data_IF_480175961333
#
_entry.id   IF_480175961333
#
_cell.length_a   1.000
_cell.length_b   1.000
_cell.length_c   1.000
_cell.angle_alpha   90.00
_cell.angle_beta   90.00
_cell.angle_gamma   90.00
#
_symmetry.space_group_name_H-M   'P 1'
#
loop_
_entity.id
_entity.type
_entity.pdbx_description
1 polymer ?
#
# COMPACT_ATOMS: atom_id res chain seq x y z
N UNK A 1 -0.62 -15.07 6.04
CA UNK A 1 -0.28 -14.53 4.47
C UNK A 1 -1.23 -12.71 4.39
N UNK A 2 -0.52 -12.40 4.29
CA UNK A 2 -1.03 -10.91 4.15
C UNK A 2 -0.46 -10.29 2.50
N UNK A 3 -1.40 -10.01 1.37
CA UNK A 3 -1.56 -9.38 0.39
C UNK A 3 -1.70 -8.00 0.33
N UNK A 4 -1.15 -7.26 -0.66
CA UNK A 4 -2.23 -6.27 -0.27
C UNK A 4 -2.52 -6.12 -2.19
N UNK A 5 -3.95 -5.83 -1.83
CA UNK A 5 -4.78 -5.95 -2.83
C UNK A 5 -5.36 -4.73 -3.15
N UNK A 6 -6.19 -4.46 -3.93
CA UNK A 6 -7.31 -3.45 -4.08
C UNK A 6 -8.90 -4.01 -4.09
N UNK A 7 -9.49 -3.30 -2.40
CA UNK A 7 -10.63 -4.10 -2.15
C UNK A 7 -12.05 -3.18 -2.38
N UNK A 8 -12.89 -4.04 -2.13
CA UNK A 8 -14.43 -3.76 -2.64
C UNK A 8 -14.71 -2.21 -1.58
N UNK A 9 -15.90 -1.81 -2.13
CA UNK A 9 -16.36 -0.47 -1.21
C UNK A 9 -17.94 -0.44 -1.47
N UNK A 10 -18.55 -0.35 -0.86
CA UNK A 10 -19.89 -0.52 -0.87
C UNK A 10 -20.72 0.98 -0.88
N UNK A 11 -19.84 2.15 -0.21
CA UNK A 11 -20.13 3.49 -0.11
C UNK A 11 -19.00 3.98 -0.59
N UNK A 12 -18.94 5.43 -1.52
CA UNK A 12 -17.63 6.10 -2.12
C UNK A 12 -18.71 7.29 -1.68
N UNK A 13 -17.52 8.53 -1.40
CA UNK A 13 -18.08 9.82 -1.43
C UNK A 13 -15.95 10.62 -1.34
N UNK A 14 -16.44 11.77 -1.77
CA UNK A 14 -15.70 12.94 -1.55
C UNK A 14 -16.14 14.33 -1.57
N UNK A 15 -15.07 14.82 -0.59
CA UNK A 15 -15.62 16.31 -0.42
C UNK A 15 -14.45 17.30 -0.39
N UNK A 16 -14.42 18.16 -0.55
CA UNK A 16 -13.78 19.13 -0.67
C UNK A 16 -13.84 20.32 0.20
N UNK A 17 -12.75 20.66 1.21
CA UNK A 17 -13.27 22.09 2.20
C UNK A 17 -12.44 22.81 1.98
N UNK A 18 -12.94 24.22 1.80
CA UNK A 18 -12.35 24.90 0.50
C UNK A 18 -11.58 25.92 1.22
N UNK A 19 -11.35 26.02 3.26
CA UNK A 19 -10.87 26.82 3.89
C UNK A 19 -9.35 26.26 4.01
N UNK A 20 -9.90 24.93 4.39
CA UNK A 20 -8.77 23.83 4.68
C UNK A 20 -7.81 23.18 3.15
N UNK A 21 -8.24 23.94 2.22
CA UNK A 21 -7.73 23.39 1.02
C UNK A 21 -7.29 21.92 0.31
N UNK A 22 -8.45 20.99 1.34
CA UNK A 22 -8.36 19.63 1.48
C UNK A 22 -9.13 19.29 1.09
N UNK A 23 -9.30 17.88 -0.21
CA UNK A 23 -10.16 16.58 -0.57
C UNK A 23 -10.07 15.52 0.47
N UNK A 24 -11.26 15.35 1.04
CA UNK A 24 -11.55 14.32 1.76
C UNK A 24 -12.25 13.37 0.97
N UNK A 25 -11.20 11.82 0.91
CA UNK A 25 -12.05 10.56 0.35
C UNK A 25 -12.64 10.06 1.55
N UNK A 26 -13.73 9.26 1.18
CA UNK A 26 -14.12 7.98 2.20
C UNK A 26 -14.84 6.96 1.65
N UNK A 27 -14.44 5.56 2.00
CA UNK A 27 -14.64 4.28 1.74
C UNK A 27 -15.61 3.21 2.92
N UNK A 28 -16.65 3.27 2.71
CA UNK A 28 -17.30 1.72 3.50
C UNK A 28 -17.30 0.54 2.76
N UNK A 29 -17.40 -0.25 3.41
CA UNK A 29 -17.66 -1.54 2.82
C UNK A 29 -17.48 -2.82 3.78
N UNK A 30 -17.61 -3.90 3.04
CA UNK A 30 -17.35 -5.34 3.56
C UNK A 30 -15.92 -5.66 2.66
N UNK A 31 -14.67 -6.52 3.10
CA UNK A 31 -13.63 -6.78 2.73
C UNK A 31 -13.82 -8.37 3.42
N UNK A 32 -13.29 -9.67 2.22
CA UNK A 32 -13.04 -10.61 2.94
C UNK A 32 -12.01 -10.73 3.61
N UNK A 33 -11.75 -11.94 4.61
CA UNK A 33 -10.73 -11.93 5.21
C UNK A 33 -10.57 -10.45 6.03
N UNK A 34 -9.31 -11.03 6.97
CA UNK A 34 -8.78 -10.25 7.95
C UNK A 34 -7.85 -9.15 6.86
N UNK A 35 -8.94 -7.92 6.17
CA UNK A 35 -8.06 -6.87 6.01
C UNK A 35 -7.72 -5.60 6.88
N UNK A 36 -6.07 -5.17 6.68
CA UNK A 36 -5.96 -3.90 7.41
C UNK A 36 -5.72 -2.96 6.76
N UNK A 37 -4.92 -1.84 7.10
CA UNK A 37 -3.83 -1.09 6.25
C UNK A 37 -4.69 -0.35 5.20
N UNK A 38 -5.53 -0.12 5.28
CA UNK A 38 -6.66 0.56 4.17
C UNK A 38 -7.02 1.85 3.86
N UNK A 39 -6.33 1.77 2.22
CA UNK A 39 -5.44 3.17 1.97
C UNK A 39 -6.34 3.92 0.75
N UNK A 40 -6.27 5.20 0.96
CA UNK A 40 -6.62 5.50 -0.55
C UNK A 40 -4.77 5.64 -1.29
N UNK A 41 -4.41 5.31 -2.39
CA UNK A 41 -3.50 5.64 -3.35
C UNK A 41 -3.64 6.19 -4.42
N UNK A 42 -3.55 7.93 -4.35
CA UNK A 42 -3.75 8.39 -5.30
C UNK A 42 -2.99 7.66 -6.77
N UNK A 43 -3.28 8.02 -7.91
CA UNK A 43 -3.12 7.41 -9.31
C UNK A 43 -3.11 8.65 -10.09
N UNK A 44 -1.91 8.83 -11.21
CA UNK A 44 -1.91 9.66 -12.24
C UNK A 44 -3.20 9.43 -13.15
N UNK A 45 -3.93 10.20 -13.89
CA UNK A 45 -4.85 10.37 -14.67
C UNK A 45 -4.87 11.64 -15.25
N UNK A 46 -4.43 12.22 -16.34
CA UNK A 46 -4.72 12.66 -17.36
C UNK A 46 -5.66 13.89 -17.02
N UNK A 47 -6.05 14.73 -16.70
CA UNK A 47 -6.84 16.05 -16.87
C UNK A 47 -7.79 15.66 -15.70
N UNK A 48 -7.76 14.85 -14.32
CA UNK A 48 -8.26 14.45 -13.22
C UNK A 48 -7.70 13.85 -12.22
N UNK A 49 -8.14 13.43 -10.76
CA UNK A 49 -7.69 12.46 -9.60
C UNK A 49 -8.51 11.75 -10.09
N UNK A 50 -7.27 10.71 -9.84
CA UNK A 50 -8.14 8.62 -9.95
C UNK A 50 -7.22 8.34 -8.51
N UNK A 51 -7.93 8.03 -7.77
CA UNK A 51 -7.59 6.64 -6.57
C UNK A 51 -7.67 5.06 -6.69
N UNK A 52 -7.00 4.39 -6.00
CA UNK A 52 -7.01 3.01 -5.83
C UNK A 52 -6.88 2.98 -4.43
N UNK A 53 -8.29 2.54 -3.88
CA UNK A 53 -8.44 1.31 -2.65
C UNK A 53 -7.94 0.26 -2.30
N UNK A 54 -6.95 0.45 -1.87
CA UNK A 54 -5.90 -0.84 -1.46
C UNK A 54 -5.75 -1.09 0.05
N UNK A 55 -5.87 -2.63 0.30
CA UNK A 55 -5.69 -3.07 1.69
C UNK A 55 -5.08 -4.30 1.96
N UNK A 56 -4.00 -4.62 3.11
CA UNK A 56 -3.36 -6.07 2.84
C UNK A 56 -4.29 -6.97 3.77
N UNK A 57 -4.76 -7.54 2.55
CA UNK A 57 -5.71 -9.05 3.15
C UNK A 57 -5.08 -9.75 3.64
N UNK A 58 -5.80 -10.64 4.74
CA UNK A 58 -4.92 -11.30 5.68
C UNK A 58 -5.21 -13.04 5.13
N UNK A 59 -4.79 -13.89 5.69
CA UNK A 59 -5.10 -15.83 5.02
C UNK A 59 -6.60 -15.48 5.31
N UNK A 60 -7.12 -16.79 3.97
CA UNK A 60 -8.24 -16.82 3.96
C UNK A 60 -9.20 -17.85 5.38
N UNK A 61 -9.62 -17.04 6.00
CA UNK A 61 -10.02 -17.17 7.24
C UNK A 61 -11.79 -17.72 6.72
N UNK A 62 -12.43 -16.68 5.81
CA UNK A 62 -13.64 -17.13 5.34
C UNK A 62 -14.77 -16.31 6.08
N UNK A 63 -13.84 -15.41 6.96
CA UNK A 63 -14.85 -14.31 7.73
C UNK A 63 -14.71 -13.29 7.19
N UNK A 64 -15.74 -12.38 7.32
CA UNK A 64 -16.42 -10.77 6.52
C UNK A 64 -15.78 -10.09 7.52
N UNK A 65 -15.37 -8.50 7.68
CA UNK A 65 -15.28 -7.59 8.09
C UNK A 65 -15.76 -6.36 7.55
N UNK A 66 -16.69 -5.33 8.26
CA UNK A 66 -17.18 -4.16 7.81
C UNK A 66 -15.61 -2.98 7.96
N UNK A 67 -15.29 -2.22 7.74
CA UNK A 67 -14.55 -1.09 7.73
C UNK A 67 -15.05 0.39 7.36
N UNK A 68 -14.44 1.27 7.69
CA UNK A 68 -14.88 2.79 7.52
C UNK A 68 -12.98 2.97 7.33
N UNK A 69 -12.97 3.93 6.20
CA UNK A 69 -11.42 4.84 5.85
C UNK A 69 -12.32 6.14 5.42
N UNK A 70 -11.52 6.99 6.02
CA UNK A 70 -11.27 8.54 6.05
C UNK A 70 -10.42 8.97 5.19
N UNK A 71 -9.64 9.81 4.73
CA UNK A 71 -7.97 10.27 4.11
C UNK A 71 -8.51 11.36 3.02
N UNK A 72 -7.32 12.13 3.81
CA UNK A 72 -7.27 13.85 3.26
C UNK A 72 -5.95 13.69 2.36
N UNK A 73 -5.79 14.46 1.18
CA UNK A 73 -5.33 14.91 0.34
C UNK A 73 -5.34 16.50 0.00
N UNK A 74 -3.86 17.00 0.09
CA UNK A 74 -4.00 18.73 0.21
C UNK A 74 -4.02 19.01 -1.92
N UNK A 75 -5.13 19.60 -2.45
CA UNK A 75 -5.24 19.41 -3.42
C UNK A 75 -5.00 20.99 -3.68
N UNK A 76 -4.63 21.36 -4.38
CA UNK A 76 -4.62 22.83 -5.46
C UNK A 76 -5.31 22.95 -6.31
N UNK A 77 -5.53 24.22 -6.48
CA UNK A 77 -7.12 24.41 -7.78
C UNK A 77 -6.52 24.54 -8.63
N UNK A 78 -7.11 24.43 -9.32
CA UNK A 78 -8.79 24.19 -9.94
C UNK A 78 -9.16 22.73 -9.02
N UNK A 79 -10.16 22.86 -8.07
CA UNK A 79 -10.91 21.92 -7.61
C UNK A 79 -11.70 20.88 -9.05
N UNK A 80 -11.50 19.79 -8.81
CA UNK A 80 -11.83 18.59 -9.68
C UNK A 80 -13.80 18.97 -9.02
N UNK A 81 -14.15 18.33 -10.08
CA UNK A 81 -15.63 18.13 -10.41
C UNK A 81 -15.93 16.78 -9.43
N UNK A 82 -15.55 15.95 -9.74
CA UNK A 82 -15.11 14.60 -9.76
C UNK A 82 -14.21 14.01 -9.46
N UNK A 83 -14.14 12.66 -9.03
CA UNK A 83 -12.59 12.03 -9.02
C UNK A 83 -13.12 10.52 -9.45
N UNK A 84 -12.04 9.86 -9.68
CA UNK A 84 -12.57 8.38 -10.23
C UNK A 84 -11.61 7.19 -8.97
N UNK A 85 -12.54 6.52 -8.43
CA UNK A 85 -12.01 5.77 -7.61
C UNK A 85 -12.16 4.42 -7.79
N UNK A 86 -11.09 3.52 -7.97
CA UNK A 86 -11.17 1.95 -8.37
C UNK A 86 -10.63 1.23 -7.29
N UNK A 87 -11.72 0.29 -7.12
CA UNK A 87 -12.08 -0.34 -5.81
C UNK A 87 -12.35 -2.03 -6.07
N UNK A 88 -12.24 -3.00 -5.60
CA UNK A 88 -12.66 -4.62 -6.46
C UNK A 88 -14.28 -4.78 -7.13
N UNK A 89 -14.92 -4.03 -6.81
CA UNK A 89 -16.59 -3.92 -7.59
C UNK A 89 -16.50 -3.04 -8.78
N UNK A 90 -15.61 -2.18 -8.50
CA UNK A 90 -15.38 -0.90 -9.63
C UNK A 90 -13.79 -1.20 -10.50
N UNK A 91 -13.13 -2.09 -11.05
CA UNK A 91 -12.25 -2.39 -11.38
C UNK A 91 -11.80 -1.36 -12.51
N UNK A 92 -12.79 -0.57 -13.29
CA UNK A 92 -12.74 0.23 -14.20
C UNK A 92 -12.13 2.09 -14.04
N UNK A 93 -12.89 1.60 -12.74
CA UNK A 93 -12.63 2.87 -11.76
C UNK A 93 -14.28 3.20 -11.64
N UNK A 94 -14.57 4.10 -10.59
CA UNK A 94 -16.24 4.82 -10.41
C UNK A 94 -15.85 6.11 -10.38
N UNK A 95 -16.83 7.40 -11.33
CA UNK A 95 -17.13 8.40 -10.91
C UNK A 95 -17.55 8.73 -9.59
N UNK A 96 -16.93 9.55 -8.87
CA UNK A 96 -17.27 9.60 -7.61
C UNK A 96 -17.67 11.68 -7.25
N UNK A 97 -18.84 12.27 -7.68
CA UNK A 97 -18.77 13.66 -7.29
C UNK A 97 -18.07 14.26 -6.05
N UNK A 98 -17.02 15.02 -6.24
CA UNK A 98 -16.97 16.20 -4.89
C UNK A 98 -17.63 17.14 -4.91
N UNK A 99 -18.15 17.00 -3.66
CA UNK A 99 -19.06 17.57 -2.98
C UNK A 99 -18.53 19.05 -2.06
N UNK A 100 -18.70 20.73 -2.19
CA UNK A 100 -17.95 21.30 -2.30
C UNK A 100 -18.64 22.07 -0.96
N UNK A 101 -17.84 21.89 0.00
CA UNK A 101 -17.82 22.46 1.78
C UNK A 101 -17.04 23.87 1.94
N UNK A 102 -17.43 25.20 2.09
CA UNK A 102 -16.60 25.49 3.01
C UNK A 102 -15.68 25.48 3.47
N UNK A 103 -15.59 24.67 4.99
CA UNK A 103 -15.63 24.67 6.20
C UNK A 103 -15.73 22.77 6.27
N UNK A 104 -14.17 22.05 6.87
CA UNK A 104 -14.40 20.55 7.37
C UNK A 104 -13.94 20.47 8.27
N UNK A 105 -13.81 19.45 8.84
CA UNK A 105 -12.84 18.95 10.23
C UNK A 105 -11.57 18.54 9.57
N UNK A 106 -10.49 19.01 9.03
CA UNK A 106 -9.21 18.39 8.32
C UNK A 106 -8.82 17.05 8.55
N UNK A 107 -8.71 16.10 8.04
CA UNK A 107 -8.97 14.54 7.98
C UNK A 107 -6.95 14.68 7.97
N UNK A 108 -6.68 13.10 8.87
CA UNK A 108 -5.44 12.85 8.29
C UNK A 108 -4.87 13.19 6.69
N UNK A 109 -3.61 13.91 6.13
CA UNK A 109 -3.87 13.68 4.88
C UNK A 109 -2.23 12.53 4.83
N UNK A 110 -2.86 11.64 3.97
CA UNK A 110 -1.98 10.96 3.15
C UNK A 110 -0.90 11.49 2.09
N UNK A 111 0.82 11.08 2.13
CA UNK A 111 1.44 11.84 2.02
C UNK A 111 2.15 11.11 0.97
N UNK A 112 0.81 9.91 0.08
CA UNK A 112 0.95 9.16 -1.19
C UNK A 112 0.42 9.18 -2.26
N UNK A 113 1.05 9.85 -2.98
CA UNK A 113 0.86 10.16 -4.34
C UNK A 113 1.23 9.18 -4.86
N UNK A 114 0.18 8.64 -5.16
CA UNK A 114 0.28 7.37 -6.18
C UNK A 114 0.90 7.56 -7.85
N UNK A 115 2.18 7.31 -8.25
CA UNK A 115 2.02 7.57 -9.48
C UNK A 115 2.15 6.23 -10.50
N UNK A 116 1.35 5.52 -11.16
CA UNK A 116 1.81 4.94 -12.57
C UNK A 116 1.21 3.32 -12.53
N UNK A 117 1.09 3.15 -13.79
CA UNK A 117 1.33 1.72 -14.05
C UNK A 117 2.35 0.90 -13.43
N UNK A 118 2.23 -0.42 -13.02
CA UNK A 118 2.12 -0.87 -12.28
C UNK A 118 3.37 -2.24 -12.69
N UNK A 119 4.46 -1.75 -13.34
CA UNK A 119 5.12 -2.82 -13.90
C UNK A 119 5.56 -4.07 -12.01
N UNK A 120 4.95 -5.00 -12.33
CA UNK A 120 5.44 -5.85 -10.95
C UNK A 120 6.46 -7.34 -11.35
N UNK A 121 8.06 -6.99 -11.35
CA UNK A 121 8.75 -7.88 -11.41
C UNK A 121 8.48 -9.00 -10.48
N UNK A 122 9.44 -10.19 -11.18
CA UNK A 122 9.12 -11.69 -10.45
C UNK A 122 9.37 -11.03 -8.58
N UNK A 123 8.26 -12.00 -7.97
CA UNK A 123 8.19 -11.91 -6.57
C UNK A 123 9.66 -12.25 -5.94
N UNK A 124 10.25 -12.00 -5.33
CA UNK A 124 11.22 -12.60 -4.60
C UNK A 124 10.67 -13.24 -3.12
N UNK A 125 11.45 -14.28 -2.91
CA UNK A 125 11.07 -15.05 -1.49
C UNK A 125 12.19 -14.92 -0.42
N UNK A 126 11.84 -14.64 0.76
CA UNK A 126 12.85 -14.21 1.93
C UNK A 126 12.02 -15.28 3.03
N UNK A 127 13.17 -16.26 3.19
CA UNK A 127 12.52 -16.74 4.23
C UNK A 127 13.32 -16.21 5.60
N UNK A 128 12.49 -15.71 6.98
CA UNK A 128 12.84 -14.57 7.81
C UNK A 128 12.25 -15.64 9.29
N UNK A 129 13.20 -15.72 9.96
CA UNK A 129 13.50 -16.68 11.33
C UNK A 129 12.78 -14.97 12.87
N UNK A 130 11.74 -15.60 13.46
CA UNK A 130 11.38 -14.95 14.45
C UNK A 130 12.79 -14.62 15.42
N UNK A 131 12.48 -13.04 16.01
CA UNK A 131 14.23 -12.45 16.95
C UNK A 131 15.01 -12.29 15.57
N UNK A 132 15.39 -13.22 14.59
CA UNK A 132 16.39 -12.61 13.62
C UNK A 132 16.17 -11.90 12.66
N UNK A 133 16.32 -10.24 12.51
CA UNK A 133 15.95 -9.53 11.57
C UNK A 133 16.67 -9.83 10.21
N UNK A 134 15.89 -9.79 8.76
CA UNK A 134 15.99 -9.36 7.71
C UNK A 134 16.24 -8.51 6.82
N UNK A 135 16.93 -8.52 5.86
CA UNK A 135 16.63 -7.45 5.50
C UNK A 135 16.38 -7.39 3.80
N UNK A 136 15.44 -6.12 3.45
CA UNK A 136 14.84 -6.20 1.99
C UNK A 136 15.85 -5.12 1.20
N UNK A 137 16.60 -5.22 -0.07
CA UNK A 137 17.38 -4.35 -0.82
C UNK A 137 17.05 -3.40 -2.15
N UNK A 138 16.46 -2.52 -2.26
CA UNK A 138 16.58 -2.19 -3.59
C UNK A 138 17.34 -1.44 -4.17
N UNK A 139 17.67 -1.35 -4.84
CA UNK A 139 19.28 -0.84 -6.21
C UNK A 139 18.36 0.77 -6.60
N UNK A 140 19.00 1.06 -6.31
CA UNK A 140 19.53 3.13 -6.88
C UNK A 140 19.45 2.96 -7.89
N UNK A 141 19.85 1.84 -8.99
CA UNK A 141 20.68 1.92 -10.36
C UNK A 141 19.43 1.53 -11.00
N UNK A 142 17.96 1.19 -10.99
CA UNK A 142 16.96 0.90 -11.69
C UNK A 142 16.69 2.11 -12.73
N UNK A 143 17.41 1.80 -13.94
CA UNK A 143 17.15 2.42 -15.15
C UNK A 143 17.73 4.08 -15.02
N UNK A 144 18.70 4.07 -15.81
CA UNK A 144 19.34 5.57 -16.10
C UNK A 144 18.56 6.79 -16.27
N UNK A 145 17.86 7.45 -15.52
CA UNK A 145 17.25 8.95 -15.54
C UNK A 145 16.45 9.44 -14.61
N UNK A 146 16.73 9.67 -13.82
CA UNK A 146 15.68 10.54 -12.08
C UNK A 146 15.10 9.61 -11.41
N UNK A 147 14.98 8.49 -10.31
CA UNK A 147 14.31 8.30 -9.59
C UNK A 147 13.51 9.61 -8.67
N UNK A 148 12.68 9.33 -8.31
CA UNK A 148 11.60 10.58 -7.85
C UNK A 148 12.06 10.16 -6.08
N UNK A 149 10.76 9.71 -5.92
CA UNK A 149 10.80 9.02 -4.09
C UNK A 149 10.97 7.39 -4.11
N UNK A 150 11.38 7.07 -3.27
CA UNK A 150 11.13 5.39 -2.82
C UNK A 150 10.94 4.98 -1.73
N UNK A 151 9.75 4.43 -0.89
CA UNK A 151 9.01 4.47 -0.41
C UNK A 151 8.74 2.77 0.12
N UNK A 152 8.83 2.30 1.37
CA UNK A 152 8.54 0.77 1.49
C UNK A 152 6.71 1.10 2.32
N UNK A 153 6.41 -0.20 1.63
CA UNK A 153 4.91 -0.41 2.92
C UNK A 153 4.92 -2.51 3.05
N UNK A 154 4.46 -2.33 4.59
CA UNK A 154 4.62 -3.73 4.40
C UNK A 154 3.59 -3.68 6.26
N UNK A 155 3.19 -5.32 6.54
CA UNK A 155 2.06 -5.33 7.85
C UNK A 155 2.99 -5.31 9.14
N UNK A 156 2.92 -4.40 10.05
CA UNK A 156 3.09 -4.27 11.03
C UNK A 156 3.53 -5.10 11.95
N UNK A 157 1.92 -6.05 11.81
CA UNK A 157 1.82 -7.11 12.98
C UNK A 157 2.29 -7.98 12.48
N UNK A 158 3.30 -8.09 11.61
CA UNK A 158 4.43 -9.80 10.97
C UNK A 158 5.93 -9.08 11.15
N UNK A 159 6.10 -8.01 10.87
CA UNK A 159 7.28 -7.00 10.71
C UNK A 159 7.46 -5.97 11.24
N UNK A 160 7.86 -5.72 11.61
CA UNK A 160 8.61 -3.94 12.29
C UNK A 160 9.74 -3.38 11.66
N UNK A 161 9.63 -2.43 11.39
CA UNK A 161 10.68 -1.39 10.23
C UNK A 161 11.90 -1.27 11.75
N UNK A 162 13.17 -1.90 12.27
CA UNK A 162 14.14 -1.63 12.61
C UNK A 162 14.94 -0.39 12.45
N UNK A 163 15.38 -0.59 10.71
CA UNK A 163 16.74 0.62 10.62
C UNK A 163 16.58 0.76 8.76
N UNK A 164 16.29 1.66 8.48
CA UNK A 164 16.77 2.13 6.68
C UNK A 164 17.99 2.35 6.73
N UNK A 165 18.52 2.69 5.62
CA UNK A 165 20.33 2.70 5.26
C UNK A 165 20.69 2.55 3.92
N UNK A 166 21.30 3.19 3.55
CA UNK A 166 22.25 3.50 2.11
C UNK A 166 23.80 2.40 2.30
N UNK A 167 23.52 1.64 1.77
CA UNK A 167 24.62 0.58 1.59
C UNK A 167 25.09 0.15 0.22
N UNK A 168 26.59 0.35 -0.07
CA UNK A 168 26.72 0.40 -1.07
C UNK A 168 25.92 0.99 -2.62
N UNK A 169 25.40 1.83 -2.29
CA UNK A 169 24.60 2.37 -3.60
C UNK A 169 23.00 1.80 -3.31
N UNK A 170 22.80 0.45 -2.55
CA UNK A 170 21.40 0.15 -2.45
C UNK A 170 20.65 0.81 -1.45
N UNK A 171 19.37 1.23 -1.33
CA UNK A 171 18.58 1.25 -0.02
C UNK A 171 18.03 -0.04 0.25
N UNK A 172 18.54 -0.39 1.96
CA UNK A 172 18.51 -1.27 2.68
C UNK A 172 17.52 -1.10 3.77
N UNK A 173 16.55 -1.81 3.84
CA UNK A 173 15.46 -1.60 4.93
C UNK A 173 16.09 -3.00 5.83
N UNK A 174 15.74 -2.98 7.06
CA UNK A 174 16.07 -3.77 7.81
C UNK A 174 14.85 -4.52 8.89
N UNK A 175 14.15 -5.38 8.78
CA UNK A 175 12.95 -5.76 9.68
C UNK A 175 13.29 -6.40 10.84
N UNK A 176 12.41 -6.85 11.64
CA UNK A 176 12.68 -7.34 13.11
C UNK A 176 11.59 -8.53 12.81
N UNK A 177 11.30 -9.54 12.05
CA UNK A 177 9.66 -10.52 12.85
C UNK A 177 9.41 -10.90 13.79
N UNK A 178 8.07 -10.27 13.94
CA UNK A 178 7.69 -10.69 15.17
C UNK A 178 6.43 -11.43 15.35
N UNK A 179 5.93 -12.03 13.72
CA UNK A 179 4.50 -12.82 14.20
C UNK A 179 5.02 -13.99 13.21
N UNK A 180 4.76 -15.22 13.28
CA UNK A 180 4.89 -16.22 12.02
C UNK A 180 3.72 -16.26 10.71
N UNK A 181 4.17 -16.91 9.98
CA UNK A 181 3.28 -16.98 8.49
C UNK A 181 3.59 -16.18 7.37
N UNK A 182 3.11 -15.98 6.40
CA UNK A 182 3.56 -15.43 5.48
C UNK A 182 3.14 -13.83 5.32
N UNK A 183 4.06 -12.83 5.16
CA UNK A 183 3.54 -11.16 4.79
C UNK A 183 4.06 -10.78 3.47
N UNK A 184 4.51 -9.83 3.03
CA UNK A 184 4.75 -9.01 1.78
C UNK A 184 5.48 -8.20 2.68
N UNK A 185 6.23 -7.55 1.85
CA UNK A 185 7.64 -6.07 2.18
C UNK A 185 7.06 -5.47 0.68
N UNK A 186 6.53 -4.97 0.24
CA UNK A 186 6.38 -4.06 -0.91
C UNK A 186 7.47 -2.58 -0.96
N UNK A 187 8.28 -2.72 -1.89
CA UNK A 187 9.00 -1.55 -2.09
C UNK A 187 8.56 -0.52 -3.42
N UNK A 188 8.07 0.30 -3.47
CA UNK A 188 7.69 1.36 -4.59
C UNK A 188 8.34 2.24 -4.83
N UNK A 189 8.96 2.21 -6.22
CA UNK A 189 9.93 3.06 -7.17
C UNK A 189 9.20 4.13 -7.64
N UNK A 190 8.99 5.44 -7.16
CA UNK A 190 8.61 6.68 -8.52
C UNK A 190 9.98 7.15 -9.68
N UNK A 191 9.44 7.37 -10.59
CA UNK A 191 10.54 7.61 -11.47
C UNK A 191 9.95 9.12 -12.02
N UNK A 192 10.59 10.55 -12.15
CA UNK A 192 10.23 11.06 -11.90
C UNK A 192 10.02 11.91 -13.71
N UNK A 193 10.29 11.17 -14.81
CA UNK A 193 10.40 11.56 -16.02
C UNK A 193 9.18 10.57 -17.23
N UNK A 194 8.99 9.82 -16.73
CA UNK A 194 8.23 8.74 -17.33
C UNK A 194 7.01 8.87 -16.16
N UNK A 195 6.69 9.55 -15.48
CA UNK A 195 5.56 8.79 -14.18
C UNK A 195 5.58 7.38 -14.33
N UNK A 196 6.12 6.42 -13.67
CA UNK A 196 6.08 4.94 -13.48
C UNK A 196 6.01 4.39 -11.77
N UNK A 197 5.24 4.15 -11.45
CA UNK A 197 5.93 3.09 -9.77
C UNK A 197 6.21 1.83 -10.10
N UNK A 198 6.92 1.29 -9.97
CA UNK A 198 7.79 0.06 -9.77
C UNK A 198 7.24 -0.41 -8.38
N UNK A 199 6.08 -1.99 -8.37
CA UNK A 199 5.80 -2.15 -6.80
C UNK A 199 6.96 -3.45 -7.39
N UNK A 200 7.88 -3.22 -6.46
CA UNK A 200 8.49 -4.64 -6.06
C UNK A 200 8.07 -5.66 -4.62
N UNK A 201 7.31 -6.47 -4.72
CA UNK A 201 6.84 -7.49 -3.80
C UNK A 201 7.88 -8.49 -3.23
N UNK A 202 8.23 -8.56 -2.10
CA UNK A 202 8.86 -9.41 -1.27
C UNK A 202 8.37 -10.28 -0.55
N UNK A 203 7.96 -11.49 -1.03
CA UNK A 203 7.48 -12.39 0.28
C UNK A 203 7.88 -12.92 0.94
N UNK A 204 7.44 -12.43 2.23
CA UNK A 204 8.34 -12.91 3.63
C UNK A 204 7.77 -13.67 4.50
N UNK A 205 8.42 -15.42 4.52
CA UNK A 205 7.85 -16.19 4.78
C UNK A 205 8.43 -16.37 6.80
N UNK A 206 7.97 -16.03 7.53
CA UNK A 206 8.10 -16.11 8.60
C UNK A 206 8.30 -17.32 9.19
N UNK A 207 9.31 -18.15 10.09
CA UNK A 207 8.98 -19.41 11.20
C UNK A 207 9.79 -19.13 12.49
N UNK A 208 9.21 -19.92 13.08
CA UNK A 208 9.89 -20.39 14.51
C UNK A 208 10.51 -21.73 14.93
N UNK A 209 11.34 -21.67 15.16
CA UNK A 209 12.79 -22.67 15.34
C UNK A 209 11.94 -23.65 15.65
N UNK A 210 10.79 -23.39 17.05
CA UNK A 210 10.40 -24.71 17.16
C UNK A 210 9.42 -25.68 17.13
N UNK A 211 9.29 -25.55 15.56
CA UNK A 211 8.69 -26.72 14.67
C UNK A 211 9.78 -26.89 13.61
N UNK A 212 10.81 -26.88 13.66
CA UNK A 212 11.66 -27.68 12.57
C UNK A 212 12.12 -29.03 13.04
N UNK A 213 11.71 -30.05 13.64
CA UNK A 213 12.04 -30.98 14.32
C UNK A 213 11.23 -32.03 14.16
N UNK A 214 10.11 -32.14 12.86
CA UNK A 214 9.73 -33.34 12.62
C UNK A 214 9.30 -33.73 11.55
N UNK A 215 10.48 -34.12 10.56
CA UNK A 215 10.41 -35.46 9.35
C UNK A 215 12.00 -35.08 9.02
N UNK A 216 12.62 -36.18 9.54
CA UNK A 216 13.72 -36.87 9.17
C UNK A 216 13.96 -38.05 9.86
N UNK A 217 13.14 -38.37 10.79
CA UNK A 217 13.61 -40.04 11.05
C UNK A 217 12.50 -40.69 11.37
N UNK A 218 12.39 -41.30 10.38
CA UNK A 218 11.81 -42.82 10.22
C UNK A 218 12.41 -43.78 8.83
N UNK A 219 12.60 -44.50 8.69
CA UNK A 219 13.25 -46.07 8.05
C UNK A 219 13.21 -46.17 6.34
#
# INVERSE_FOLDING_TARGET
>A
MGFLQIISADELSAVYHVNEGQLALNAEGETKEVTTGITFIRQPFPGGLKFNLEGWVGPLTGKTSTYKKTQGYDIAPPIPKEVVIVTANYPNGKLVPVEITPSGTRVPSASKDGDTNIVVPETETISARIGTPFKVKQSKNIGSSQLGDISINYNDQYVLLKNASIQGGDIVWTFDPVKTGVTEVVVFVMGTVQNFVLRIPYKVEIFDTKNAQVSTANR
#
